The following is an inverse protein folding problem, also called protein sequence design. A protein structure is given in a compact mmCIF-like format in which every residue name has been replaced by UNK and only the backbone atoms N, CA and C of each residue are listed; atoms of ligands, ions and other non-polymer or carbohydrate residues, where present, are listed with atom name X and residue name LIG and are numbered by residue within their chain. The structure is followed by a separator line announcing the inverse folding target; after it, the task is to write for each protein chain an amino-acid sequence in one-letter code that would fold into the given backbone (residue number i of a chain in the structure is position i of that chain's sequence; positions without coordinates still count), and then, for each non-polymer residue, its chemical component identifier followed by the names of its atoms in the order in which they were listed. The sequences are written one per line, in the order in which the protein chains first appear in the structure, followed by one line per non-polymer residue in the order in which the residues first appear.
data_IF_240223400060
#
_entry.id   IF_240223400060
#
_cell.length_a   1.000
_cell.length_b   1.000
_cell.length_c   1.000
_cell.angle_alpha   90.00
_cell.angle_beta   90.00
_cell.angle_gamma   90.00
#
_symmetry.space_group_name_H-M   'P 1'
#
loop_
_entity.id
_entity.type
_entity.pdbx_description
1 polymer ?
#
# COMPACT_ATOMS: atom_id res chain seq x y z
N UNK A 1 2.54 29.85 9.81
CA UNK A 1 2.48 29.37 10.08
C UNK A 1 2.14 28.58 8.94
N UNK A 2 1.74 28.34 8.42
CA UNK A 2 1.50 26.99 8.91
C UNK A 2 1.76 26.26 8.59
N UNK A 3 2.22 25.33 9.44
CA UNK A 3 2.27 24.03 9.59
C UNK A 3 1.55 23.35 8.64
N UNK A 4 2.16 22.86 8.02
CA UNK A 4 1.57 22.02 6.57
C UNK A 4 1.16 20.81 7.47
N UNK A 5 0.41 19.92 8.00
CA UNK A 5 0.13 18.76 8.89
C UNK A 5 -0.75 18.02 7.70
N UNK A 6 -0.13 16.62 8.16
CA UNK A 6 -0.76 15.62 7.17
C UNK A 6 -2.00 15.53 7.64
N UNK A 7 -3.47 14.95 6.55
CA UNK A 7 -4.61 15.31 7.25
C UNK A 7 -4.49 13.38 7.84
N UNK A 8 -4.88 13.54 8.94
CA UNK A 8 -4.94 12.38 9.67
C UNK A 8 -6.43 11.71 9.16
N UNK A 9 -6.14 10.18 9.10
CA UNK A 9 -7.56 9.49 8.28
C UNK A 9 -7.80 8.44 9.54
N UNK A 10 -9.64 8.44 9.31
CA UNK A 10 -9.91 7.53 10.41
C UNK A 10 -9.91 6.02 9.42
N UNK A 11 -9.99 5.02 10.38
CA UNK A 11 -10.29 3.98 10.00
C UNK A 11 -11.31 3.34 8.94
N UNK A 12 -12.09 4.23 9.15
CA UNK A 12 -13.15 3.97 8.24
C UNK A 12 -12.98 4.58 6.79
N UNK A 13 -12.28 5.40 6.91
CA UNK A 13 -12.15 6.15 5.78
C UNK A 13 -11.08 4.87 4.81
N UNK A 14 -10.03 4.79 5.36
CA UNK A 14 -9.45 4.02 5.10
C UNK A 14 -9.78 2.58 4.64
N UNK A 15 -10.64 2.17 5.13
CA UNK A 15 -11.52 1.01 4.59
C UNK A 15 -12.00 1.31 3.09
N UNK A 16 -13.06 2.52 3.42
CA UNK A 16 -13.48 2.89 2.05
C UNK A 16 -12.47 3.42 0.98
N UNK A 17 -11.50 3.82 0.97
CA UNK A 17 -10.78 4.08 0.18
C UNK A 17 -9.94 2.27 -0.22
N UNK A 18 -10.06 1.42 0.25
CA UNK A 18 -9.38 0.22 0.17
C UNK A 18 -10.46 -0.50 -1.19
N UNK A 19 -11.71 -0.51 -0.22
CA UNK A 19 -13.17 -0.68 -1.60
C UNK A 19 -12.72 -0.31 -2.80
N UNK A 20 -12.90 1.49 -2.94
CA UNK A 20 -12.72 2.15 -4.19
C UNK A 20 -11.70 1.58 -4.53
N UNK A 21 -10.17 1.19 -4.36
CA UNK A 21 -9.26 0.63 -5.39
C UNK A 21 -9.58 -0.60 -5.60
N UNK A 22 -9.96 -1.29 -4.75
CA UNK A 22 -10.41 -2.73 -5.43
C UNK A 22 -11.34 -2.93 -6.25
N UNK A 23 -12.58 -1.97 -6.15
CA UNK A 23 -13.24 -1.48 -7.28
C UNK A 23 -12.89 -1.22 -8.47
N UNK A 24 -12.27 -0.44 -8.48
CA UNK A 24 -11.00 0.03 -9.43
C UNK A 24 -10.44 -1.23 -10.38
N UNK A 25 -9.40 -2.04 -9.44
CA UNK A 25 -8.95 -3.47 -9.78
C UNK A 25 -10.01 -4.37 -10.78
N UNK A 26 -11.13 -4.42 -10.00
CA UNK A 26 -12.12 -5.26 -10.55
C UNK A 26 -13.13 -4.96 -12.05
N UNK A 27 -12.63 -3.52 -12.17
CA UNK A 27 -13.21 -3.06 -13.13
C UNK A 27 -12.32 -2.43 -14.38
N UNK A 28 -11.60 -2.97 -14.70
CA UNK A 28 -10.38 -2.76 -15.49
C UNK A 28 -9.90 -1.76 -15.72
N UNK A 29 -9.42 -1.20 -14.59
CA UNK A 29 -8.97 0.36 -14.48
C UNK A 29 -7.36 0.56 -14.54
N UNK A 30 -6.57 -0.88 -14.51
CA UNK A 30 -4.84 -0.60 -14.32
C UNK A 30 -4.47 -1.06 -15.90
N UNK A 31 -3.47 -0.71 -15.97
CA UNK A 31 -3.05 -0.77 -17.22
C UNK A 31 -1.77 -1.82 -17.11
N UNK A 32 -1.87 -2.24 -18.53
CA UNK A 32 -1.08 -3.27 -18.23
C UNK A 32 0.41 -3.31 -17.14
N UNK A 33 1.18 -2.47 -16.97
CA UNK A 33 2.44 -2.66 -16.47
C UNK A 33 1.75 -2.28 -14.49
N UNK A 34 0.23 -2.46 -14.49
CA UNK A 34 -0.14 -2.47 -12.78
C UNK A 34 -0.37 -1.18 -12.27
N UNK A 35 -0.35 0.09 -13.55
CA UNK A 35 -0.44 1.44 -12.82
C UNK A 35 -2.43 1.30 -13.04
N UNK A 36 -2.87 2.84 -12.31
CA UNK A 36 -4.24 2.96 -12.37
C UNK A 36 -4.19 3.59 -14.07
N UNK A 37 -5.18 3.69 -14.37
CA UNK A 37 -5.29 4.58 -15.69
C UNK A 37 -5.72 5.75 -14.92
N UNK A 38 -5.10 6.87 -16.10
CA UNK A 38 -5.40 8.41 -16.09
C UNK A 38 -7.01 8.27 -15.44
N UNK A 39 -7.22 9.21 -14.21
CA UNK A 39 -8.55 9.50 -13.86
C UNK A 39 -8.92 9.07 -12.50
N UNK A 40 -8.19 7.86 -12.54
CA UNK A 40 -8.74 6.86 -11.19
C UNK A 40 -8.46 7.80 -9.64
N UNK A 41 -7.90 9.02 -9.78
CA UNK A 41 -7.72 9.65 -8.10
C UNK A 41 -9.16 10.32 -8.09
N UNK A 42 -9.66 10.67 -9.27
CA UNK A 42 -11.03 11.57 -9.19
C UNK A 42 -12.31 10.66 -9.07
N UNK A 43 -12.07 9.15 -9.90
CA UNK A 43 -13.39 8.59 -9.05
C UNK A 43 -13.15 8.18 -7.45
N UNK A 44 -11.95 7.76 -6.98
CA UNK A 44 -11.93 7.40 -5.41
C UNK A 44 -12.13 8.98 -4.94
N UNK A 45 -12.09 9.85 -5.08
CA UNK A 45 -12.54 11.08 -5.02
C UNK A 45 -13.97 11.35 -4.73
N UNK A 46 -14.73 10.91 -5.55
CA UNK A 46 -16.20 10.88 -5.94
C UNK A 46 -16.42 9.49 -4.61
N UNK A 47 -15.81 8.58 -4.61
CA UNK A 47 -16.46 7.62 -3.79
C UNK A 47 -16.37 8.03 -2.11
N UNK A 48 -15.32 8.14 -2.15
CA UNK A 48 -14.65 8.96 -0.84
C UNK A 48 -16.17 9.60 -0.25
N UNK A 49 -16.35 10.84 -1.24
CA UNK A 49 -17.06 11.57 -0.68
C UNK A 49 -18.44 10.98 -0.92
N UNK A 50 -18.73 10.23 -1.65
CA UNK A 50 -20.76 9.45 -1.33
C UNK A 50 -20.40 8.70 0.13
N UNK A 51 -19.42 8.22 0.27
CA UNK A 51 -19.27 7.51 1.33
C UNK A 51 -19.09 7.97 3.12
N UNK A 52 -18.44 9.31 2.64
CA UNK A 52 -17.93 10.23 4.00
C UNK A 52 -18.24 11.31 3.40
N UNK A 53 -19.42 11.57 3.33
CA UNK A 53 -19.69 13.25 3.08
C UNK A 53 -19.19 14.27 4.07
N UNK A 54 -18.37 15.01 2.98
CA UNK A 54 -17.79 16.11 3.99
C UNK A 54 -16.22 15.85 4.43
N UNK A 55 -16.17 14.66 4.21
CA UNK A 55 -15.10 14.41 4.69
C UNK A 55 -13.43 14.91 4.60
N UNK A 56 -13.99 15.70 3.23
CA UNK A 56 -12.74 17.16 2.84
C UNK A 56 -11.35 16.31 2.24
N UNK A 57 -11.66 14.95 1.67
CA UNK A 57 -10.65 14.14 1.01
C UNK A 57 -10.41 14.32 -0.18
N UNK A 58 -9.22 15.06 -0.94
CA UNK A 58 -9.12 15.58 -2.32
C UNK A 58 -8.65 14.42 -2.95
N UNK A 59 -8.25 14.36 -4.08
CA UNK A 59 -7.55 13.60 -5.43
C UNK A 59 -6.06 13.88 -4.67
N UNK A 60 -5.75 15.30 -4.36
CA UNK A 60 -4.32 15.72 -4.99
C UNK A 60 -5.01 16.69 -3.46
N UNK A 61 -4.00 16.75 -2.12
CA UNK A 61 -2.86 16.03 -2.25
C UNK A 61 -3.37 14.26 -1.33
N UNK A 62 -4.53 14.36 -0.80
CA UNK A 62 -4.88 13.57 -0.24
C UNK A 62 -4.86 12.26 0.00
N UNK A 63 -5.10 11.57 -0.99
CA UNK A 63 -5.68 10.26 -1.81
C UNK A 63 -4.12 10.01 -2.49
N UNK A 64 -4.13 11.19 -3.05
CA UNK A 64 -3.10 10.24 -3.59
C UNK A 64 -1.51 10.08 -2.68
N UNK A 65 -0.94 10.91 -1.58
CA UNK A 65 -0.71 10.96 -0.96
C UNK A 65 -0.56 9.20 -0.21
N UNK A 66 -2.43 9.26 0.54
CA UNK A 66 -2.17 8.40 1.10
C UNK A 66 -1.75 7.01 -0.21
N UNK A 67 -2.11 6.91 -1.24
CA UNK A 67 -2.01 5.65 -1.80
C UNK A 67 -0.24 5.41 -2.15
N UNK A 68 0.06 6.79 -2.52
CA UNK A 68 1.89 6.24 -2.00
C UNK A 68 2.29 5.84 -0.87
N UNK A 69 2.14 6.28 -0.23
CA UNK A 69 2.52 5.61 0.98
C UNK A 69 2.31 4.24 1.24
N UNK A 70 0.89 4.27 1.15
CA UNK A 70 0.77 2.21 1.43
C UNK A 70 1.57 1.66 0.36
N UNK A 71 1.54 2.32 -0.87
CA UNK A 71 2.63 1.25 -1.58
C UNK A 71 3.75 1.53 -1.36
N UNK A 72 4.20 2.06 -0.84
CA UNK A 72 5.54 2.32 -0.22
C UNK A 72 5.91 0.96 1.28
N UNK A 73 5.14 1.18 1.67
CA UNK A 73 4.77 0.26 2.69
C UNK A 73 4.69 -1.32 2.35
N UNK A 74 3.74 -1.38 1.46
CA UNK A 74 3.82 -2.98 0.57
C UNK A 74 4.74 -3.34 0.19
N UNK A 75 5.39 -2.36 -0.71
CA UNK A 75 7.12 -2.60 -1.50
C UNK A 75 7.88 -2.88 -0.35
N UNK A 76 7.96 -2.41 0.74
CA UNK A 76 9.37 -2.72 1.59
C UNK A 76 8.61 -4.15 2.33
N UNK A 77 7.73 -4.22 2.04
CA UNK A 77 6.95 -5.69 3.30
C UNK A 77 6.89 -6.60 2.47
N UNK A 78 6.91 -6.89 0.97
CA UNK A 78 7.18 -7.72 -0.19
C UNK A 78 8.43 -8.20 -0.02
N UNK A 79 9.44 -6.93 -0.53
CA UNK A 79 10.54 -7.28 -0.23
C UNK A 79 11.48 -8.01 0.49
N UNK A 80 10.50 -7.79 1.60
CA UNK A 80 11.53 -8.66 3.33
C UNK A 80 10.69 -9.88 3.16
N UNK A 81 9.19 -9.69 2.55
CA UNK A 81 9.11 -11.16 2.75
C UNK A 81 10.43 -12.49 1.69
N UNK A 82 10.41 -11.45 0.41
CA UNK A 82 11.09 -12.11 -0.68
C UNK A 82 12.59 -12.51 -0.23
N UNK A 83 13.44 -11.56 0.74
CA UNK A 83 14.38 -12.39 0.83
C UNK A 83 14.48 -13.45 1.69
N UNK A 84 15.06 -14.54 1.19
CA UNK A 84 15.75 -15.62 1.60
C UNK A 84 16.66 -15.57 3.28
N UNK A 85 16.47 -16.37 4.30
CA UNK A 85 16.77 -16.23 5.44
C UNK A 85 16.91 -15.36 6.60
N UNK A 86 15.71 -14.31 5.75
CA UNK A 86 14.96 -13.45 7.50
C UNK A 86 14.02 -14.06 8.33
N UNK A 87 13.55 -15.11 8.12
CA UNK A 87 12.57 -15.71 8.92
C UNK A 87 11.15 -15.20 8.84
N UNK A 88 11.29 -14.44 7.89
CA UNK A 88 10.21 -13.48 7.36
C UNK A 88 8.48 -13.80 8.00
N UNK A 89 7.95 -13.70 8.98
CA UNK A 89 6.46 -13.52 9.04
C UNK A 89 5.46 -12.99 8.93
N UNK A 90 4.29 -13.08 8.82
CA UNK A 90 3.14 -12.07 8.55
C UNK A 90 2.16 -13.10 9.46
N UNK A 91 1.95 -12.65 10.77
CA UNK A 91 1.13 -13.09 11.32
C UNK A 91 -0.53 -11.95 11.97
N UNK A 92 -1.32 -11.97 11.73
CA UNK A 92 -2.46 -11.15 12.27
C UNK A 92 -1.95 -9.62 11.97
N UNK A 93 -1.53 -9.09 11.15
CA UNK A 93 -1.04 -7.85 10.62
C UNK A 93 0.14 -7.41 11.18
N UNK A 94 1.21 -8.31 12.21
CA UNK A 94 2.02 -8.14 12.71
C UNK A 94 3.53 -8.90 11.98
N UNK A 95 4.41 -8.18 11.64
CA UNK A 95 5.38 -9.32 11.28
C UNK A 95 6.50 -9.29 12.09
N UNK A 96 7.07 -10.92 11.89
CA UNK A 96 7.46 -11.74 12.74
C UNK A 96 9.12 -11.99 12.12
N UNK A 97 10.09 -12.07 12.49
CA UNK A 97 11.35 -12.28 12.12
C UNK A 97 11.97 -13.62 12.88
N UNK A 98 12.78 -14.54 12.15
CA UNK A 98 12.98 -15.77 13.34
C UNK A 98 14.27 -15.34 13.41
N UNK A 99 14.88 -14.36 12.35
CA UNK A 99 16.58 -14.20 12.54
C UNK A 99 17.18 -12.94 12.91
N UNK A 100 16.78 -12.30 13.82
CA UNK A 100 16.98 -10.89 14.45
C UNK A 100 18.06 -10.26 13.82
N UNK A 101 19.23 -11.55 13.55
CA UNK A 101 20.70 -10.75 12.64
C UNK A 101 20.47 -10.24 11.11
N UNK A 102 19.90 -11.21 10.41
CA UNK A 102 19.48 -11.01 9.29
C UNK A 102 18.29 -9.75 9.11
N UNK A 103 17.78 -9.53 10.11
CA UNK A 103 16.78 -8.61 9.84
C UNK A 103 17.45 -7.14 10.59
N UNK A 104 18.27 -7.24 11.27
CA UNK A 104 19.61 -6.16 11.13
C UNK A 104 20.52 -5.45 10.18
N UNK A 105 20.61 -6.73 10.00
CA UNK A 105 21.54 -6.15 8.10
C UNK A 105 20.33 -5.48 7.89
N UNK A 106 19.08 -6.42 6.93
CA UNK A 106 18.52 -6.01 6.30
C UNK A 106 18.25 -4.19 6.38
N UNK A 107 17.70 -4.23 7.67
CA UNK A 107 17.30 -2.66 8.07
C UNK A 107 18.38 -1.97 7.47
N UNK A 108 19.69 -2.30 7.89
CA UNK A 108 20.81 -1.68 7.72
C UNK A 108 21.01 -0.83 6.35
N UNK A 109 20.69 -1.45 4.98
CA UNK A 109 20.58 -1.24 3.98
C UNK A 109 19.04 -0.32 3.83
N UNK A 110 18.05 -0.45 4.42
CA UNK A 110 16.83 -0.30 3.75
C UNK A 110 15.96 0.67 5.68
N UNK A 111 16.47 1.82 5.42
CA UNK A 111 16.01 2.17 6.91
C UNK A 111 14.66 2.71 7.52
N UNK A 112 14.15 2.21 5.42
CA UNK A 112 12.59 2.75 5.82
C UNK A 112 11.47 1.67 6.33
N UNK A 113 12.61 0.16 6.20
CA UNK A 113 11.87 -1.06 6.85
C UNK A 113 12.30 -0.93 8.43
N UNK A 114 13.31 -0.25 8.56
CA UNK A 114 13.33 -0.14 9.98
C UNK A 114 12.23 0.66 10.43
N UNK A 115 11.62 2.02 9.86
CA UNK A 115 10.65 1.74 10.91
C UNK A 115 9.65 1.34 10.96
N UNK A 116 9.02 0.42 10.38
CA UNK A 116 7.82 -0.50 10.11
C UNK A 116 8.14 -1.80 10.87
N UNK A 117 9.47 -1.91 11.77
CA UNK A 117 9.69 -3.16 12.53
C UNK A 117 8.49 -2.82 14.04
N UNK A 118 8.20 -4.03 14.24
CA UNK A 118 7.27 -4.23 15.12
C UNK A 118 5.90 -3.64 15.36
N UNK A 119 5.77 -3.27 14.35
CA UNK A 119 4.34 -2.64 14.05
C UNK A 119 3.15 -3.46 13.46
N UNK A 120 1.65 -2.87 13.49
CA UNK A 120 1.01 -4.37 12.86
C UNK A 120 0.20 -3.35 11.76
N UNK A 121 0.08 -4.09 10.62
CA UNK A 121 0.10 -4.05 9.08
C UNK A 121 -0.88 -4.77 8.50
N UNK A 122 -2.26 -4.23 9.33
CA UNK A 122 -3.36 -5.02 9.18
C UNK A 122 -3.79 -5.13 7.50
N UNK A 123 -3.74 -4.07 7.10
CA UNK A 123 -4.57 -4.40 5.08
C UNK A 123 -3.03 -4.79 4.68
N UNK A 124 -2.02 -4.71 4.78
CA UNK A 124 -0.98 -5.74 4.21
C UNK A 124 -1.70 -6.55 2.97
N UNK A 125 -3.20 -7.83 3.41
CA UNK A 125 -3.48 -8.25 2.61
C UNK A 125 -4.14 -7.68 1.96
N UNK A 126 -4.71 -6.45 2.12
CA UNK A 126 -5.40 -5.59 0.97
C UNK A 126 -4.79 -4.82 -0.39
N UNK A 127 -3.44 -4.61 0.59
CA UNK A 127 -2.37 -4.22 -0.54
C UNK A 127 -2.06 -4.88 -1.53
N UNK A 128 -1.95 -6.23 -0.94
CA UNK A 128 -1.36 -7.15 -2.25
C UNK A 128 -2.06 -7.34 -2.96
N UNK A 129 -3.94 -7.57 -2.76
CA UNK A 129 -4.53 -7.45 -3.99
C UNK A 129 -4.71 -6.51 -4.29
N UNK A 130 -4.72 -4.93 -4.15
CA UNK A 130 -4.44 -3.98 -5.04
C UNK A 130 -3.05 -3.61 -5.88
N UNK A 131 -1.76 -4.08 -5.11
CA UNK A 131 -0.96 -3.38 -5.61
C UNK A 131 -0.44 -3.96 -6.35
N UNK A 132 -0.96 -5.60 -6.25
CA UNK A 132 0.28 -6.44 -7.30
C UNK A 132 0.03 -6.83 -8.34
N UNK A 133 1.21 -6.58 -9.28
CA UNK A 133 0.28 -6.71 -10.30
C UNK A 133 0.16 -7.76 -10.97
N UNK A 134 -0.74 -7.51 -12.00
CA UNK A 134 -1.48 -9.14 -12.83
C UNK A 134 -0.31 -9.88 -13.00
N UNK A 135 -0.52 -10.97 -12.33
CA UNK A 135 0.39 -11.86 -12.26
C UNK A 135 1.07 -12.16 -14.01
N UNK A 136 -0.22 -12.57 -14.78
CA UNK A 136 0.79 -12.58 -15.84
C UNK A 136 0.95 -11.36 -16.69
N UNK A 137 0.96 -9.76 -15.90
CA UNK A 137 1.82 -9.11 -16.18
C UNK A 137 3.09 -8.82 -16.05
N UNK A 138 3.36 -9.25 -14.64
CA UNK A 138 4.61 -9.32 -13.99
C UNK A 138 5.71 -10.67 -14.57
N UNK A 139 4.84 -11.52 -15.09
CA UNK A 139 5.22 -12.90 -15.60
C UNK A 139 5.97 -12.34 -16.96
N UNK A 140 4.83 -11.71 -17.64
CA UNK A 140 4.89 -11.27 -18.97
C UNK A 140 6.79 -10.68 -19.00
N UNK A 141 6.52 -9.38 -17.88
CA UNK A 141 8.06 -8.15 -17.99
C UNK A 141 8.93 -9.17 -17.63
N UNK A 142 8.77 -10.16 -16.81
CA UNK A 142 9.95 -11.04 -16.26
C UNK A 142 10.52 -11.84 -17.77
N UNK A 143 9.36 -12.59 -18.17
CA UNK A 143 9.84 -13.45 -19.58
C UNK A 143 10.46 -12.39 -20.96
N UNK A 144 10.31 -11.55 -20.62
CA UNK A 144 10.79 -10.51 -21.85
C UNK A 144 11.95 -10.29 -21.48
#
# INVERSE_FOLDING_TARGET
MSQKMARVWIQEEEFTLVDGLKKLCANDWKEDNGTFKHGYLMKLEQHMNVCHPNCGLQALPHIFSKIRGWKKHFMTISLAKSRSGLGFRYIDGTILVDDPEAWDDFIKVDLYAKSMTFKKWPLFADWEEIFRKDGATEQSAERT
#
